data_IF_160215565530
#
_entry.id   IF_160215565530
#
_cell.length_a   1.000
_cell.length_b   1.000
_cell.length_c   1.000
_cell.angle_alpha   90.00
_cell.angle_beta   90.00
_cell.angle_gamma   90.00
#
_symmetry.space_group_name_H-M   'P 1'
#
loop_
_entity.id
_entity.type
_entity.pdbx_description
1 polymer ?
#
# COMPACT_ATOMS: atom_id res chain seq x y z
N UNK A 1 5.79 18.02 15.75
CA UNK A 1 5.48 16.92 14.36
C UNK A 1 3.86 16.88 14.08
N UNK A 2 3.73 16.53 13.00
CA UNK A 2 2.85 16.33 12.60
C UNK A 2 1.56 15.25 13.33
N UNK A 3 2.28 14.55 13.97
CA UNK A 3 1.63 13.53 15.29
C UNK A 3 1.12 14.21 16.24
N UNK A 4 1.42 15.86 16.47
CA UNK A 4 0.67 16.36 17.67
C UNK A 4 -0.76 17.04 16.87
N UNK A 5 -1.27 16.95 15.74
CA UNK A 5 -2.09 17.28 15.22
C UNK A 5 -3.62 16.50 15.65
N UNK A 6 -3.43 14.99 16.14
CA UNK A 6 -4.16 14.14 16.80
C UNK A 6 -4.59 13.60 15.47
N UNK A 7 -3.76 13.04 14.41
CA UNK A 7 -3.64 12.34 12.84
C UNK A 7 -2.35 11.47 13.41
N UNK A 8 -2.66 10.02 13.04
CA UNK A 8 -2.22 9.32 12.55
C UNK A 8 -1.43 9.52 11.33
N UNK A 9 0.21 9.36 11.42
CA UNK A 9 1.08 9.56 10.61
C UNK A 9 1.74 8.25 9.90
N UNK A 10 1.79 8.22 8.31
CA UNK A 10 2.14 6.96 7.69
C UNK A 10 2.70 8.26 6.68
N UNK A 11 3.89 7.02 6.47
CA UNK A 11 5.04 7.23 5.09
C UNK A 11 5.32 6.35 4.18
N UNK A 12 5.60 6.83 3.20
CA UNK A 12 6.64 5.58 2.21
C UNK A 12 7.79 6.20 1.53
N UNK A 13 9.04 5.74 1.82
CA UNK A 13 10.01 6.03 2.09
C UNK A 13 10.99 5.27 0.94
N UNK A 14 10.54 3.91 0.51
CA UNK A 14 11.03 3.31 0.38
C UNK A 14 11.76 2.33 0.69
N UNK A 15 13.14 1.74 0.24
CA UNK A 15 13.96 0.62 1.58
C UNK A 15 14.47 1.43 3.18
N UNK A 16 14.19 0.73 4.11
CA UNK A 16 15.08 1.64 4.82
C UNK A 16 15.22 0.49 5.77
N UNK A 17 16.56 0.93 6.56
CA UNK A 17 17.25 -0.24 7.57
C UNK A 17 16.32 0.02 8.76
N UNK A 18 16.99 -1.10 9.71
CA UNK A 18 16.67 -1.05 10.91
C UNK A 18 16.95 0.26 12.47
N UNK A 19 17.79 1.09 11.25
CA UNK A 19 18.54 2.27 12.73
C UNK A 19 17.24 3.15 11.82
N UNK A 20 16.87 3.34 10.33
CA UNK A 20 15.95 4.30 9.94
C UNK A 20 14.83 4.24 10.30
N UNK A 21 14.18 2.48 10.60
CA UNK A 21 12.91 2.62 10.69
C UNK A 21 12.80 2.93 12.52
N UNK A 22 13.66 2.81 13.42
CA UNK A 22 13.84 2.86 14.61
C UNK A 22 13.58 4.49 15.07
N UNK A 23 14.52 5.51 14.19
CA UNK A 23 14.13 7.21 13.37
C UNK A 23 12.79 7.29 14.07
N UNK A 24 12.22 6.57 12.45
CA UNK A 24 10.88 7.02 12.12
C UNK A 24 10.25 6.95 13.47
N UNK A 25 10.00 5.60 13.77
CA UNK A 25 9.14 4.95 15.34
C UNK A 25 9.31 6.33 16.35
N UNK A 26 10.75 6.41 16.81
CA UNK A 26 11.05 7.71 17.82
C UNK A 26 10.38 8.96 17.19
N UNK A 27 10.79 9.61 15.96
CA UNK A 27 9.53 10.75 15.86
C UNK A 27 8.19 10.68 15.52
N UNK A 28 7.55 9.44 16.12
CA UNK A 28 6.14 9.74 16.29
C UNK A 28 5.47 8.92 14.91
N UNK A 29 6.21 7.92 13.88
CA UNK A 29 5.30 7.63 12.79
C UNK A 29 4.71 6.27 13.60
N UNK A 30 3.04 6.08 12.98
CA UNK A 30 2.65 5.51 13.21
C UNK A 30 2.48 4.09 12.32
N UNK A 31 2.27 4.48 11.27
CA UNK A 31 2.24 3.53 10.10
C UNK A 31 3.20 3.25 8.97
N UNK A 32 4.11 2.72 8.26
CA UNK A 32 5.10 3.13 7.24
C UNK A 32 4.38 1.74 5.98
N UNK A 33 4.38 2.32 4.96
CA UNK A 33 3.77 1.45 3.75
C UNK A 33 4.77 1.35 3.16
N UNK A 34 4.42 0.11 2.44
CA UNK A 34 5.78 -0.79 1.66
C UNK A 34 4.91 -2.31 1.01
N UNK A 35 4.02 -1.71 -0.36
CA UNK A 35 3.47 -2.71 -0.78
C UNK A 35 4.70 -4.24 -1.15
N UNK A 36 3.80 -5.52 -1.37
CA UNK A 36 4.37 -6.39 -2.37
C UNK A 36 4.05 -6.43 -3.89
N UNK A 37 3.34 -5.31 -4.37
CA UNK A 37 2.50 -5.25 -5.83
C UNK A 37 2.02 -6.43 -6.17
N UNK A 38 2.40 -7.33 -5.97
CA UNK A 38 2.18 -8.69 -6.58
C UNK A 38 2.82 -10.16 -6.32
N UNK A 39 2.87 -11.07 -7.01
CA UNK A 39 3.65 -12.58 -6.42
C UNK A 39 5.10 -12.42 -7.12
N UNK A 40 5.60 -13.36 -6.54
CA UNK A 40 7.34 -12.93 -6.11
C UNK A 40 7.65 -13.45 -7.76
N UNK A 41 7.04 -14.28 -8.35
CA UNK A 41 7.36 -14.99 -9.69
C UNK A 41 7.13 -13.79 -10.62
N UNK A 42 5.96 -12.99 -10.62
CA UNK A 42 5.50 -12.03 -11.86
C UNK A 42 6.39 -10.57 -11.47
N UNK A 43 6.70 -10.67 -9.87
CA UNK A 43 7.56 -9.29 -9.50
C UNK A 43 8.64 -9.12 -10.20
N UNK A 44 9.59 -10.09 -10.70
CA UNK A 44 10.11 -9.75 -12.25
C UNK A 44 10.21 -9.47 -13.14
N UNK A 45 8.94 -9.34 -13.67
CA UNK A 45 8.27 -9.16 -14.85
C UNK A 45 8.15 -7.60 -15.02
N UNK A 46 7.98 -7.14 -13.85
CA UNK A 46 7.07 -5.59 -13.41
C UNK A 46 8.18 -4.72 -13.18
N UNK A 47 8.92 -5.10 -12.17
CA UNK A 47 9.89 -4.15 -11.19
C UNK A 47 11.30 -4.97 -11.58
N UNK A 48 11.98 -3.93 -12.02
CA UNK A 48 13.78 -4.52 -12.56
C UNK A 48 14.56 -4.78 -11.62
N UNK A 49 14.48 -3.16 -11.41
CA UNK A 49 15.85 -3.04 -10.09
C UNK A 49 16.20 -3.10 -9.24
N UNK A 50 14.30 -3.96 -8.56
CA UNK A 50 13.90 -4.43 -7.24
C UNK A 50 14.12 -5.80 -6.80
N UNK A 51 14.89 -6.42 -6.07
CA UNK A 51 14.24 -7.53 -5.47
C UNK A 51 12.93 -7.92 -4.85
N UNK A 52 12.54 -8.90 -5.00
CA UNK A 52 10.93 -8.97 -3.87
C UNK A 52 11.37 -9.40 -2.48
N UNK A 53 12.85 -9.91 -2.20
CA UNK A 53 13.04 -10.16 -0.40
C UNK A 53 13.86 -8.70 -0.35
N UNK A 54 13.72 -7.60 -1.13
CA UNK A 54 14.08 -6.15 -0.06
C UNK A 54 13.05 -5.64 0.01
N UNK A 55 11.99 -5.60 -0.30
CA UNK A 55 10.39 -5.38 -0.02
C UNK A 55 10.65 -6.09 1.31
N UNK A 56 10.73 -7.58 1.69
CA UNK A 56 10.18 -8.19 2.79
C UNK A 56 10.95 -7.81 3.27
N UNK A 57 12.51 -7.46 3.47
CA UNK A 57 13.35 -7.01 4.75
C UNK A 57 13.35 -5.86 5.21
N UNK A 58 12.86 -4.91 4.38
CA UNK A 58 12.01 -3.32 4.58
C UNK A 58 10.69 -3.71 5.82
N UNK A 59 9.96 -4.49 4.85
CA UNK A 59 8.90 -4.98 6.02
C UNK A 59 9.30 -4.97 7.60
N UNK A 60 10.30 -6.59 7.37
CA UNK A 60 10.87 -7.23 8.17
C UNK A 60 11.83 -5.53 10.00
N UNK A 61 12.20 -4.95 8.98
CA UNK A 61 13.18 -3.25 9.60
C UNK A 61 12.07 -2.92 10.35
N UNK A 62 10.81 -2.54 9.74
CA UNK A 62 9.59 -1.90 10.47
C UNK A 62 9.29 -2.39 11.46
N UNK A 63 9.10 -3.69 11.49
CA UNK A 63 8.33 -5.27 12.33
C UNK A 63 9.24 -5.04 13.86
N UNK A 64 10.66 -4.52 13.46
CA UNK A 64 11.29 -4.56 14.72
C UNK A 64 11.26 -3.26 15.70
N UNK A 65 10.51 -2.53 15.24
CA UNK A 65 9.82 -1.44 15.88
C UNK A 65 8.51 -1.23 16.32
N UNK A 66 7.78 -0.16 16.72
CA UNK A 66 6.37 0.37 16.81
C UNK A 66 5.54 0.50 15.67
N UNK A 67 6.35 0.55 14.94
CA UNK A 67 5.63 1.33 13.60
C UNK A 67 4.61 0.28 12.93
N UNK A 68 3.69 0.56 12.51
CA UNK A 68 2.51 -0.46 11.96
C UNK A 68 3.02 -0.72 10.63
N UNK A 69 2.66 -1.90 9.51
CA UNK A 69 2.85 -2.22 8.48
C UNK A 69 1.84 -1.65 7.47
N UNK A 70 1.70 -0.73 6.58
CA UNK A 70 0.73 -1.14 5.39
C UNK A 70 1.79 -1.74 3.99
N UNK A 71 0.88 -2.75 3.81
CA UNK A 71 1.76 -3.90 2.71
C UNK A 71 0.69 -4.31 1.92
N UNK A 72 0.55 -4.03 0.82
CA UNK A 72 -0.60 -4.60 -0.71
C UNK A 72 -0.47 -4.90 -2.14
N UNK A 73 -1.29 -4.70 -2.81
CA UNK A 73 -0.68 -4.94 -3.88
C UNK A 73 -1.63 -4.24 -4.83
N UNK A 74 -0.86 -4.37 -6.49
CA UNK A 74 -1.30 -3.54 -7.74
C UNK A 74 -2.03 -4.77 -8.28
N UNK A 75 -3.75 -4.66 -8.85
CA UNK A 75 -4.69 -5.68 -10.16
C UNK A 75 -4.96 -5.16 -11.06
N UNK A 76 -4.68 -5.78 -12.25
CA UNK A 76 -4.80 -5.57 -13.65
C UNK A 76 -3.26 -5.39 -14.39
N UNK A 77 -2.31 -5.83 -13.87
CA UNK A 77 -0.75 -5.82 -14.71
C UNK A 77 -0.57 -6.15 -15.19
N UNK A 78 -1.84 -7.30 -15.91
CA UNK A 78 -1.43 -8.13 -16.60
C UNK A 78 -1.18 -9.73 -15.58
N UNK A 79 -0.87 -10.04 -14.57
CA UNK A 79 -0.75 -10.69 -13.65
C UNK A 79 -1.70 -11.76 -13.53
N UNK A 80 -1.49 -13.08 -13.50
CA UNK A 80 -2.52 -14.16 -13.29
C UNK A 80 -3.39 -14.54 -11.94
N UNK A 81 -4.51 -15.22 -11.58
CA UNK A 81 -5.07 -15.35 -10.44
C UNK A 81 -4.03 -15.79 -10.00
N UNK A 82 -3.34 -16.86 -9.96
CA UNK A 82 -2.43 -17.43 -9.12
C UNK A 82 -1.06 -16.48 -8.74
N UNK A 83 -0.84 -15.55 -9.68
CA UNK A 83 0.28 -14.30 -8.89
C UNK A 83 -1.18 -13.42 -7.89
N UNK A 84 -2.25 -13.03 -7.59
CA UNK A 84 -2.67 -12.70 -6.99
C UNK A 84 -3.03 -13.08 -5.46
N UNK A 85 -2.93 -14.83 -5.33
CA UNK A 85 -3.17 -15.70 -4.91
C UNK A 85 -2.03 -15.68 -3.72
N UNK A 86 -0.48 -15.90 -4.80
CA UNK A 86 0.64 -15.76 -4.43
C UNK A 86 0.93 -14.48 -3.54
N UNK A 87 0.64 -13.31 -3.87
CA UNK A 87 0.66 -12.04 -3.15
C UNK A 87 0.02 -11.90 -1.80
N UNK A 88 -1.32 -12.46 -2.10
CA UNK A 88 -2.03 -12.83 -0.68
C UNK A 88 -1.59 -14.03 0.52
N UNK A 89 -1.22 -14.65 -0.29
CA UNK A 89 -0.45 -16.06 0.34
C UNK A 89 1.03 -15.71 1.48
N UNK A 90 1.84 -14.53 0.44
CA UNK A 90 2.84 -13.89 1.43
C UNK A 90 2.36 -12.94 2.51
N UNK A 91 1.47 -11.78 1.99
CA UNK A 91 1.28 -10.90 3.00
C UNK A 91 0.13 -11.70 4.13
N UNK A 92 -0.06 -12.85 4.01
CA UNK A 92 -0.79 -13.91 5.20
C UNK A 92 -0.13 -14.60 5.97
N UNK A 93 0.88 -14.71 5.29
CA UNK A 93 1.69 -15.31 5.80
C UNK A 93 3.23 -14.63 7.00
N UNK A 94 2.72 -13.58 7.02
CA UNK A 94 3.55 -12.40 7.68
C UNK A 94 3.54 -12.26 8.97
N UNK A 95 4.39 -12.26 9.65
CA UNK A 95 3.92 -12.39 11.79
C UNK A 95 4.31 -11.00 12.12
N UNK A 96 3.72 -10.51 12.60
CA UNK A 96 1.69 -10.17 12.27
C UNK A 96 1.96 -9.59 10.87
N UNK A 97 0.53 -10.08 11.02
CA UNK A 97 -0.57 -9.72 9.54
C UNK A 97 0.07 -8.13 8.97
N UNK A 98 0.22 -7.52 8.20
CA UNK A 98 0.00 -5.63 7.84
C UNK A 98 -1.29 -5.53 8.64
N UNK A 99 -1.00 -4.36 9.10
CA UNK A 99 -2.09 -3.77 9.83
C UNK A 99 -3.13 -2.76 8.60
N UNK A 100 -2.64 -2.51 7.47
CA UNK A 100 -3.51 -2.20 6.46
C UNK A 100 -2.86 -2.97 5.11
N UNK A 101 -4.01 -3.24 4.32
CA UNK A 101 -3.64 -4.23 3.20
C UNK A 101 -4.41 -3.38 2.00
N UNK A 102 -3.38 -2.28 1.47
CA UNK A 102 -4.01 -1.74 0.34
C UNK A 102 -4.60 -2.36 -0.84
N UNK A 103 -5.54 -2.51 -1.70
CA UNK A 103 -5.94 -3.27 -2.74
C UNK A 103 -5.91 -2.26 -3.94
N UNK A 104 -4.98 -1.64 -4.67
CA UNK A 104 -5.36 -1.11 -6.07
C UNK A 104 -5.58 -2.07 -7.16
N UNK A 105 -6.29 -1.00 -7.97
CA UNK A 105 -6.09 -1.06 -9.04
C UNK A 105 -5.25 -0.56 -10.08
N UNK A 106 -4.98 -1.01 -11.26
CA UNK A 106 -3.84 -0.33 -12.27
C UNK A 106 -4.59 0.91 -12.69
N UNK A 107 -3.88 2.07 -12.68
CA UNK A 107 -4.37 3.00 -13.68
C UNK A 107 -3.10 3.32 -14.61
N UNK A 108 -3.76 2.77 -15.91
CA UNK A 108 -3.07 2.67 -17.17
C UNK A 108 -2.27 4.37 -17.11
N UNK A 109 -1.05 4.60 -17.49
CA UNK A 109 -0.70 6.01 -17.50
C UNK A 109 0.19 5.95 -19.25
N UNK A 110 -0.05 6.74 -20.29
CA UNK A 110 0.46 7.12 -20.92
C UNK A 110 2.08 7.18 -21.14
N UNK A 111 3.08 6.34 -21.96
CA UNK A 111 4.55 6.41 -21.92
C UNK A 111 4.53 5.26 -20.68
N UNK A 112 4.17 4.52 -19.73
CA UNK A 112 4.14 3.54 -19.38
C UNK A 112 4.57 2.08 -20.27
N UNK A 113 5.27 1.46 -19.61
CA UNK A 113 5.10 -0.07 -20.09
C UNK A 113 3.67 -0.45 -20.12
N UNK A 114 2.79 -0.45 -19.34
CA UNK A 114 1.09 -0.57 -18.91
C UNK A 114 0.41 0.11 -19.66
N UNK A 115 0.90 0.97 -20.38
CA UNK A 115 -0.46 1.96 -20.58
C UNK A 115 -1.31 1.57 -21.29
N UNK A 116 -1.03 0.33 -22.10
CA UNK A 116 -2.56 -0.51 -23.16
C UNK A 116 -3.37 -1.36 -22.29
N UNK A 117 -2.68 -1.87 -20.90
CA UNK A 117 -3.46 -2.47 -20.03
C UNK A 117 -5.19 -1.94 -20.27
N UNK A 118 -5.70 -2.92 -19.89
CA UNK A 118 -7.53 -2.37 -19.75
C UNK A 118 -7.53 -2.74 -18.16
N UNK A 119 -8.69 -1.21 -18.31
CA UNK A 119 -9.28 -1.53 -16.59
C UNK A 119 -9.37 -2.85 -16.10
N UNK A 120 -9.56 -2.67 -14.48
CA UNK A 120 -9.52 -4.01 -13.95
C UNK A 120 -11.08 -4.31 -14.06
N UNK A 121 -11.86 -5.54 -14.02
CA UNK A 121 -13.31 -5.30 -14.11
C UNK A 121 -13.61 -5.27 -12.67
N UNK A 122 -15.03 -4.82 -12.12
CA UNK A 122 -15.30 -4.62 -10.62
C UNK A 122 -15.62 -6.10 -10.25
N UNK A 123 -15.73 -7.03 -10.54
CA UNK A 123 -15.82 -8.37 -10.27
C UNK A 123 -14.43 -8.49 -9.75
N UNK A 124 -13.49 -8.59 -10.19
CA UNK A 124 -11.93 -9.15 -9.98
C UNK A 124 -11.58 -8.70 -8.67
N UNK A 125 -12.10 -6.72 -8.25
CA UNK A 125 -11.50 -6.06 -7.86
C UNK A 125 -12.43 -6.74 -6.13
N UNK A 126 -14.24 -6.77 -6.51
CA UNK A 126 -14.67 -7.26 -5.40
C UNK A 126 -14.15 -8.45 -5.17
N UNK A 127 -13.88 -9.24 -5.28
CA UNK A 127 -13.02 -11.00 -5.22
C UNK A 127 -11.86 -10.91 -4.58
N UNK A 128 -11.19 -9.72 -5.18
CA UNK A 128 -9.75 -9.18 -4.09
C UNK A 128 -10.11 -8.78 -2.92
N UNK A 129 -10.78 -7.68 -2.82
CA UNK A 129 -11.47 -7.40 -1.28
C UNK A 129 -11.89 -8.74 -0.49
N UNK A 130 -12.92 -9.21 -0.68
CA UNK A 130 -13.32 -10.56 -0.14
C UNK A 130 -12.59 -11.47 -0.33
N UNK A 131 -12.15 -12.20 -0.43
CA UNK A 131 -10.49 -12.39 -0.68
C UNK A 131 -9.26 -12.64 0.65
N UNK A 132 -8.92 -11.00 0.45
CA UNK A 132 -8.06 -10.56 1.74
C UNK A 132 -8.46 -10.42 3.03
N UNK A 133 -9.98 -10.16 3.15
CA UNK A 133 -10.56 -9.76 4.05
C UNK A 133 -10.66 -11.25 5.13
N UNK A 134 -11.25 -12.88 4.20
CA UNK A 134 -11.16 -13.76 4.76
C UNK A 134 -9.98 -14.22 5.08
N UNK A 135 -9.01 -13.86 4.03
CA UNK A 135 -7.25 -14.61 4.92
C UNK A 135 -6.70 -13.52 6.04
N UNK A 136 -7.31 -12.07 5.97
CA UNK A 136 -6.41 -11.34 6.81
C UNK A 136 -7.52 -10.88 7.88
N UNK A 137 -8.73 -11.26 8.39
CA UNK A 137 -9.30 -11.17 9.37
C UNK A 137 -9.67 -9.89 9.84
N UNK A 138 -8.40 -9.52 10.25
CA UNK A 138 -8.02 -8.32 11.00
C UNK A 138 -7.32 -7.13 10.53
N UNK A 139 -7.24 -7.46 9.77
CA UNK A 139 -6.47 -6.19 9.00
C UNK A 139 -7.88 -5.26 8.13
N UNK A 140 -7.23 -3.93 7.98
CA UNK A 140 -7.72 -2.84 7.55
C UNK A 140 -7.55 -2.90 5.98
N UNK A 141 -8.48 -3.60 5.45
CA UNK A 141 -8.53 -3.83 3.67
C UNK A 141 -8.84 -2.64 3.31
N UNK A 142 -7.67 -1.82 2.53
CA UNK A 142 -7.70 -0.49 1.66
C UNK A 142 -8.39 -0.66 0.60
N UNK A 143 -9.13 -0.33 0.50
CA UNK A 143 -9.55 0.21 -1.30
C UNK A 143 -9.62 1.48 -1.78
N UNK A 144 -8.24 1.49 -2.61
CA UNK A 144 -7.32 2.72 -2.69
C UNK A 144 -7.18 3.19 -4.40
N UNK A 145 -6.18 3.20 -5.25
CA UNK A 145 -6.29 3.50 -6.34
C UNK A 145 -7.18 2.61 -7.17
N UNK A 146 -7.82 3.70 -8.53
CA UNK A 146 -8.81 2.82 -9.02
C UNK A 146 -10.11 3.22 -8.62
N UNK A 147 -10.39 3.90 -7.45
CA UNK A 147 -11.79 4.08 -7.62
C UNK A 147 -12.60 5.03 -7.94
N UNK A 148 -11.61 5.91 -8.72
CA UNK A 148 -12.68 7.20 -9.09
C UNK A 148 -13.38 6.33 -10.78
N UNK A 149 -12.55 6.02 -11.17
CA UNK A 149 -13.30 4.86 -12.11
C UNK A 149 -14.69 3.85 -12.01
N UNK A 150 -14.59 3.83 -10.26
CA UNK A 150 -15.48 2.88 -9.89
C UNK A 150 -16.99 3.17 -9.94
N UNK A 151 -18.05 2.39 -10.17
CA UNK A 151 -19.47 2.79 -9.88
C UNK A 151 -19.78 3.22 -8.25
N UNK A 152 -20.51 3.71 -8.09
CA UNK A 152 -20.99 3.81 -6.59
C UNK A 152 -21.52 2.44 -6.10
N UNK A 153 -22.32 1.53 -6.86
CA UNK A 153 -22.56 0.22 -6.24
C UNK A 153 -21.33 -0.59 -6.40
N UNK A 154 -20.55 -0.81 -7.46
CA UNK A 154 -18.93 -1.18 -7.04
C UNK A 154 -18.60 -0.76 -6.13
N UNK A 155 -18.30 0.24 -5.63
CA UNK A 155 -17.54 0.53 -4.29
C UNK A 155 -18.43 0.23 -3.19
N UNK A 156 -19.73 0.30 -3.36
CA UNK A 156 -20.74 -0.08 -2.23
C UNK A 156 -20.43 -1.69 -2.10
N UNK A 157 -20.59 -2.55 -3.09
CA UNK A 157 -20.06 -3.71 -3.07
C UNK A 157 -18.56 -4.34 -2.48
N UNK A 158 -17.89 -3.69 -2.59
CA UNK A 158 -16.24 -3.94 -1.98
C UNK A 158 -16.54 -3.33 -0.20
N UNK A 159 -17.33 -2.22 0.07
CA UNK A 159 -17.44 -2.03 1.40
C UNK A 159 -17.76 -3.41 1.59
N UNK A 160 -19.21 -4.09 1.35
CA UNK A 160 -19.94 -5.19 2.08
C UNK A 160 -18.96 -6.18 1.53
N UNK A 161 -18.21 -6.61 1.18
CA UNK A 161 -17.06 -7.26 0.83
C UNK A 161 -16.09 -7.55 1.82
N UNK A 162 -15.77 -6.08 2.08
CA UNK A 162 -14.76 -6.44 3.41
C UNK A 162 -13.85 -5.23 3.17
N UNK A 163 -13.94 -4.09 2.53
CA UNK A 163 -13.22 -3.01 2.73
C UNK A 163 -13.52 -2.30 3.68
N UNK A 164 -12.88 -1.31 4.48
CA UNK A 164 -12.83 -0.57 5.45
C UNK A 164 -11.95 0.68 5.20
N UNK A 165 -11.26 1.27 4.66
CA UNK A 165 -10.17 2.08 4.72
C UNK A 165 -9.76 2.45 3.41
N UNK A 166 -10.27 3.90 2.79
CA UNK A 166 -10.02 4.55 1.69
C UNK A 166 -9.09 5.40 1.83
N UNK A 167 -8.34 6.03 0.28
CA UNK A 167 -7.64 7.34 0.32
C UNK A 167 -8.92 8.61 0.38
N UNK A 168 -8.94 9.37 1.24
CA UNK A 168 -10.00 10.47 0.89
C UNK A 168 -8.85 11.83 0.89
N UNK A 169 -9.23 12.89 -0.40
CA UNK A 169 -8.86 13.82 -0.81
C UNK A 169 -9.50 13.96 -2.33
N UNK A 170 -9.21 14.95 -3.30
CA UNK A 170 -8.94 15.01 -4.74
C UNK A 170 -8.01 14.30 -5.57
N UNK A 171 -6.89 14.22 -5.30
CA UNK A 171 -5.69 13.65 -5.80
C UNK A 171 -4.91 12.52 -5.09
N UNK A 172 -4.60 11.16 -5.22
CA UNK A 172 -3.48 10.36 -4.84
C UNK A 172 -1.92 11.29 -4.73
N UNK A 173 -1.36 10.28 -4.98
CA UNK A 173 0.11 10.85 -5.57
C UNK A 173 0.10 11.82 -7.01
N UNK A 174 -0.39 10.88 -7.51
CA UNK A 174 -0.07 11.45 -9.20
C UNK A 174 -1.80 11.52 -10.01
N UNK A 175 -2.77 10.94 -9.41
CA UNK A 175 -3.91 10.44 -10.61
C UNK A 175 -5.23 10.93 -9.70
N UNK A 176 -6.33 11.06 -9.86
CA UNK A 176 -7.31 11.93 -9.50
C UNK A 176 -8.42 10.77 -8.65
N UNK A 177 -8.80 11.35 -7.44
CA UNK A 177 -9.69 10.41 -6.73
C UNK A 177 -11.48 10.97 -6.72
N UNK A 178 -11.71 9.89 -6.05
CA UNK A 178 -13.21 10.48 -5.37
C UNK A 178 -12.99 12.03 -5.00
N UNK A 179 -14.28 12.92 -5.02
CA UNK A 179 -14.50 14.40 -4.30
C UNK A 179 -14.73 13.02 -2.72
N UNK A 180 -14.34 14.04 -1.53
CA UNK A 180 -14.79 13.59 -0.20
C UNK A 180 -16.15 13.97 -0.36
N UNK A 181 -16.43 15.12 -0.47
CA UNK A 181 -18.19 14.89 -0.34
C UNK A 181 -18.96 13.68 -1.03
N UNK A 182 -18.68 13.08 -2.06
CA UNK A 182 -19.14 11.66 -3.03
C UNK A 182 -18.81 10.70 -1.98
N UNK A 183 -17.60 11.08 -1.41
CA UNK A 183 -17.66 9.84 0.09
C UNK A 183 -18.71 9.99 1.01
N UNK A 184 -18.39 11.11 1.26
CA UNK A 184 -19.19 11.32 2.43
C UNK A 184 -20.99 10.76 2.24
N UNK A 185 -21.03 11.13 1.02
CA UNK A 185 -22.90 10.87 0.80
C UNK A 185 -23.11 9.32 -0.01
N UNK A 186 -21.79 8.42 0.20
CA UNK A 186 -21.96 7.12 0.03
C UNK A 186 -22.11 6.72 1.22
N UNK A 187 -21.32 6.93 2.09
CA UNK A 187 -20.91 6.31 3.14
C UNK A 187 -22.66 7.17 4.33
N UNK A 188 -22.89 7.87 4.19
CA UNK A 188 -24.11 8.13 4.75
C UNK A 188 -25.28 7.41 4.42
N UNK A 189 -25.12 7.06 3.10
CA UNK A 189 -26.15 6.33 2.49
C UNK A 189 -26.00 4.21 2.68
N UNK A 190 -25.06 4.22 2.88
CA UNK A 190 -24.27 2.86 3.46
C UNK A 190 -24.51 2.76 4.74
N UNK A 191 -24.69 3.28 5.60
CA UNK A 191 -24.58 3.58 7.29
C UNK A 191 -23.50 3.63 7.87
N UNK A 192 -22.15 4.46 6.70
CA UNK A 192 -20.78 3.67 7.09
C UNK A 192 -20.57 5.25 8.22
N UNK A 193 -19.61 4.47 9.29
CA UNK A 193 -18.81 5.67 10.17
C UNK A 193 -17.45 5.88 10.27
N UNK A 194 -17.07 6.73 10.22
CA UNK A 194 -15.06 7.59 10.12
C UNK A 194 -14.74 6.76 11.66
N UNK A 195 -13.98 6.26 11.27
CA UNK A 195 -13.11 5.55 12.39
C UNK A 195 -12.39 6.62 13.29
N UNK A 196 -11.99 7.38 14.33
CA UNK A 196 -11.26 8.09 15.02
C UNK A 196 -9.60 7.69 15.00
N UNK A 197 -8.90 8.49 14.54
CA UNK A 197 -7.61 8.31 15.01
C UNK A 197 -7.31 7.52 16.30
N UNK A 198 -6.32 6.70 16.21
CA UNK A 198 -5.73 6.10 17.32
C UNK A 198 -6.66 5.10 18.13
N UNK A 199 -7.28 4.59 17.33
CA UNK A 199 -8.63 3.20 18.04
C UNK A 199 -8.67 2.25 18.18
N UNK A 200 -7.40 2.00 17.25
CA UNK A 200 -6.84 1.05 17.33
C UNK A 200 -5.38 0.16 17.60
N UNK A 201 -4.66 1.43 17.63
CA UNK A 201 -3.23 1.47 18.39
C UNK A 201 -3.66 2.47 19.12
N UNK A 202 -2.36 3.03 20.58
CA UNK A 202 -2.22 4.21 20.35
C UNK A 202 -1.32 5.09 20.02
N UNK A 203 -1.83 6.08 20.24
CA UNK A 203 -1.07 7.56 19.42
C UNK A 203 0.90 7.54 20.09
N UNK A 204 1.47 7.23 19.79
CA UNK A 204 2.87 7.04 19.46
C UNK A 204 3.24 8.57 20.23
N UNK A 205 4.43 8.45 21.08
CA UNK A 205 5.24 9.31 21.97
C UNK A 205 6.15 10.04 20.98
N UNK A 206 6.32 10.99 20.36
CA UNK A 206 7.60 11.80 19.42
C UNK A 206 8.26 12.01 20.53
N UNK A 207 9.91 11.81 20.37
CA UNK A 207 10.71 11.81 20.55
C UNK A 207 11.54 12.86 19.80
N UNK A 208 11.97 14.00 20.69
CA UNK A 208 13.09 15.17 19.68
C UNK A 208 14.43 14.87 19.03
N UNK A 209 14.28 15.33 18.21
CA UNK A 209 15.59 14.48 17.26
C UNK A 209 17.29 14.48 18.46
N UNK A 210 17.48 15.80 19.45
CA UNK A 210 18.05 15.69 20.36
C UNK A 210 18.21 15.31 21.70
N UNK A 211 17.33 13.81 21.66
CA UNK A 211 16.71 13.52 22.41
C UNK A 211 16.53 11.56 22.08
N UNK A 212 16.82 11.22 20.66
CA UNK A 212 16.36 10.05 20.09
C UNK A 212 17.54 9.48 20.58
N UNK A 213 17.41 8.52 20.57
CA UNK A 213 18.28 6.97 21.10
C UNK A 213 19.20 6.46 19.75
N UNK A 214 18.76 6.64 18.97
CA UNK A 214 19.14 6.68 17.24
C UNK A 214 20.19 7.57 16.33
N UNK A 215 21.35 7.80 16.40
CA UNK A 215 21.97 8.85 15.17
C UNK A 215 21.39 8.67 13.88
N UNK A 216 21.72 9.31 12.64
CA UNK A 216 21.94 8.78 11.75
C UNK A 216 23.12 8.46 11.53
N UNK A 217 23.06 7.14 10.59
CA UNK A 217 24.09 6.49 10.46
C UNK A 217 24.89 6.62 8.85
N UNK A 218 24.52 7.65 8.08
CA UNK A 218 24.17 8.01 6.91
C UNK A 218 24.23 6.78 5.74
N UNK A 219 23.10 5.67 6.16
CA UNK A 219 22.75 4.76 5.71
C UNK A 219 21.76 4.59 3.84
N UNK A 220 22.33 3.70 3.21
CA UNK A 220 21.89 4.51 1.74
C UNK A 220 21.51 3.04 1.18
N UNK A 221 20.32 2.03 1.67
CA UNK A 221 20.42 0.83 1.39
C UNK A 221 19.97 0.74 -0.18
N UNK A 222 20.80 -0.34 -0.74
CA UNK A 222 20.80 -0.12 -2.31
C UNK A 222 19.61 -1.90 -2.48
N UNK A 223 19.61 -1.46 -3.61
CA UNK A 223 18.72 -2.61 -4.05
C UNK A 223 19.21 -3.71 -4.48
N UNK A 224 19.14 -4.81 -4.90
CA UNK A 224 19.67 -6.02 -4.63
C UNK A 224 19.58 -6.61 -6.22
N UNK A 225 18.84 -6.02 -7.19
CA UNK A 225 19.19 -6.28 -8.84
C UNK A 225 19.32 -4.73 -9.55
N UNK A 226 20.29 -3.96 -9.35
CA UNK A 226 20.24 -2.81 -10.05
C UNK A 226 20.67 -2.80 -11.92
N UNK A 227 20.91 -4.10 -12.36
CA UNK A 227 21.39 -4.60 -13.43
C UNK A 227 20.52 -5.73 -14.07
N UNK A 228 19.49 -5.38 -13.32
CA UNK A 228 18.19 -6.70 -14.45
C UNK A 228 17.41 -5.60 -15.45
N UNK A 229 16.94 -6.12 -16.62
CA UNK A 229 15.96 -5.26 -16.87
C UNK A 229 14.62 -6.35 -17.54
N UNK A 230 14.26 -5.72 -18.22
CA UNK A 230 12.77 -6.09 -18.65
C UNK A 230 12.73 -5.16 -20.14
N UNK A 231 12.60 -6.13 -20.93
CA UNK A 231 12.19 -5.77 -22.48
C UNK A 231 11.41 -4.87 -22.86
N UNK A 232 10.22 -5.22 -22.02
CA UNK A 232 8.93 -4.28 -22.50
C UNK A 232 9.23 -2.77 -21.93
N UNK A 233 9.54 -2.67 -20.52
CA UNK A 233 9.87 -1.64 -19.66
C UNK A 233 11.32 -0.71 -20.65
N UNK A 234 12.12 -1.22 -21.41
CA UNK A 234 13.05 -0.61 -22.52
C UNK A 234 12.45 -0.32 -23.15
N UNK A 235 11.64 -1.05 -23.95
CA UNK A 235 10.61 -0.48 -25.11
C UNK A 235 9.76 0.70 -24.53
N UNK A 236 9.34 1.03 -23.44
CA UNK A 236 8.21 1.98 -23.29
C UNK A 236 9.43 3.65 -22.96
N UNK A 237 10.48 3.04 -22.44
CA UNK A 237 11.74 3.90 -22.05
C UNK A 237 12.43 4.45 -23.71
N UNK A 238 11.67 4.16 -24.34
CA UNK A 238 12.41 4.87 -25.81
C UNK A 238 11.48 5.52 -26.80
N UNK A 239 9.81 5.24 -26.38
CA UNK A 239 8.92 6.29 -27.01
C UNK A 239 8.72 7.35 -26.64
N UNK A 240 9.05 7.82 -24.86
CA UNK A 240 8.82 8.84 -24.38
C UNK A 240 10.30 9.96 -24.17
#
# INVERSE_FOLDING_TARGET
TINKLDMEVCCTLGMITENQAKRLSEAGLYAYNHNLDTSEEYYKEVISTRGYEDRLKTIENVRKTNVTVCSGGIIGMGESVEDRCGMLTTLASLYPQPESVPINALVAVEGTPLEDQQPVEIWEMIRMVAVTRIVMPHTQVRLSAGRKDMSREGQALCFFAGANSIFAGDKLLTTPNPNVDDDIKLFEKLGLVSQKPFAKKAQPETVEAEASAYLPLGEKPRWSRPGHTIEKNLKAAKKG
#
